data_IF_981449073237
#
_entry.id   IF_981449073237
#
_cell.length_a   1.000
_cell.length_b   1.000
_cell.length_c   1.000
_cell.angle_alpha   90.00
_cell.angle_beta   90.00
_cell.angle_gamma   90.00
#
_symmetry.space_group_name_H-M   'P 1'
#
loop_
_entity.id
_entity.type
_entity.pdbx_description
1 polymer ?
#
# COMPACT_ATOMS: atom_id res chain seq x y z
N UNK A 1 -13.50 -16.03 -18.68
CA UNK A 1 -13.73 -16.19 -17.16
C UNK A 1 -12.83 -15.87 -15.95
N UNK A 2 -13.26 -14.71 -15.44
CA UNK A 2 -12.66 -14.55 -14.35
C UNK A 2 -12.66 -15.67 -13.51
N UNK A 3 -11.20 -16.53 -12.83
CA UNK A 3 -11.27 -17.70 -11.98
C UNK A 3 -11.33 -16.85 -10.66
N UNK A 4 -12.28 -17.03 -9.93
CA UNK A 4 -11.83 -16.38 -8.53
C UNK A 4 -10.73 -17.17 -7.69
N UNK A 5 -10.31 -18.05 -7.73
CA UNK A 5 -9.39 -18.61 -7.03
C UNK A 5 -8.10 -17.83 -7.58
N UNK A 6 -7.74 -17.89 -8.94
CA UNK A 6 -6.33 -17.04 -9.48
C UNK A 6 -6.38 -15.33 -9.20
N UNK A 7 -7.46 -15.25 -9.07
CA UNK A 7 -7.67 -13.84 -8.43
C UNK A 7 -7.84 -13.78 -7.09
N UNK A 8 -7.94 -14.29 -6.01
CA UNK A 8 -7.36 -14.10 -4.50
C UNK A 8 -5.58 -14.71 -4.63
N UNK A 9 -5.37 -15.70 -5.29
CA UNK A 9 -3.97 -15.69 -5.47
C UNK A 9 -2.97 -14.78 -5.93
N UNK A 10 -3.37 -13.89 -6.69
CA UNK A 10 -2.72 -12.80 -7.17
C UNK A 10 -3.39 -11.89 -5.90
N UNK A 11 -3.83 -11.44 -5.63
CA UNK A 11 -4.32 -10.47 -4.32
C UNK A 11 -3.21 -10.42 -3.45
N UNK A 12 -3.40 -12.06 -2.94
CA UNK A 12 -2.74 -12.41 -1.62
C UNK A 12 -1.09 -12.47 -1.85
N UNK A 13 0.02 -12.43 -3.29
CA UNK A 13 0.97 -12.44 -3.66
C UNK A 13 1.46 -10.74 -3.84
N UNK A 14 0.60 -10.33 -4.55
CA UNK A 14 0.93 -8.74 -5.10
C UNK A 14 0.58 -7.74 -3.79
N UNK A 15 -0.50 -7.94 -3.14
CA UNK A 15 -0.83 -6.79 -2.00
C UNK A 15 0.48 -6.43 -0.91
N UNK A 16 0.85 -5.27 -0.66
CA UNK A 16 1.34 -4.70 -0.49
C UNK A 16 1.45 -5.05 1.77
N UNK A 17 -0.20 -5.24 1.94
CA UNK A 17 0.06 -5.43 3.05
C UNK A 17 0.40 -6.60 3.03
N UNK A 18 0.40 -7.60 2.70
CA UNK A 18 0.51 -9.54 2.98
C UNK A 18 2.31 -9.07 2.74
N UNK A 19 2.74 -7.98 2.33
CA UNK A 19 4.20 -7.81 2.33
C UNK A 19 4.58 -7.45 3.57
N UNK A 20 4.35 -6.77 4.26
CA UNK A 20 4.16 -5.72 5.20
C UNK A 20 4.13 -6.43 6.24
N UNK A 21 3.20 -7.46 6.59
CA UNK A 21 3.01 -8.55 7.42
C UNK A 21 3.82 -9.75 7.30
N UNK A 22 4.42 -10.27 6.22
CA UNK A 22 5.60 -11.09 6.00
C UNK A 22 6.61 -9.98 6.95
N UNK A 23 7.01 -8.83 6.77
CA UNK A 23 8.26 -8.41 7.74
C UNK A 23 8.25 -8.05 8.91
N UNK A 24 6.52 -7.96 8.96
CA UNK A 24 6.25 -7.95 10.94
C UNK A 24 6.64 -9.30 11.44
N UNK A 25 6.62 -10.33 10.71
CA UNK A 25 6.46 -11.69 11.33
C UNK A 25 8.19 -11.67 11.62
N UNK A 26 8.82 -11.66 10.42
CA UNK A 26 10.24 -11.50 10.34
C UNK A 26 10.75 -10.79 11.44
N UNK A 27 10.27 -9.69 11.58
CA UNK A 27 11.03 -9.17 13.07
C UNK A 27 10.56 -9.35 14.42
N UNK A 28 9.10 -10.08 14.50
CA UNK A 28 8.62 -11.02 15.94
C UNK A 28 9.80 -12.33 15.61
N UNK A 29 10.30 -12.84 14.40
CA UNK A 29 11.25 -13.96 14.92
C UNK A 29 12.62 -13.69 15.18
N UNK A 30 12.87 -11.96 14.83
CA UNK A 30 14.47 -11.88 15.22
C UNK A 30 14.36 -11.12 16.96
N UNK A 31 13.09 -10.60 17.14
CA UNK A 31 12.94 -10.67 18.83
C UNK A 31 12.94 -11.63 19.12
N UNK A 32 12.77 -12.83 19.33
CA UNK A 32 12.01 -14.23 20.11
C UNK A 32 14.15 -14.71 19.88
N UNK A 33 14.69 -14.78 18.45
CA UNK A 33 16.23 -14.85 18.40
C UNK A 33 17.13 -14.11 19.84
N UNK A 34 16.28 -12.55 19.65
CA UNK A 34 17.31 -12.14 20.55
C UNK A 34 16.95 -12.11 22.07
N UNK A 35 15.66 -11.99 22.19
CA UNK A 35 15.32 -12.90 23.87
C UNK A 35 15.59 -13.88 24.25
N UNK A 36 15.67 -15.06 22.90
CA UNK A 36 16.67 -16.80 23.50
C UNK A 36 17.80 -16.37 23.97
N UNK A 37 18.73 -15.35 23.05
CA UNK A 37 20.31 -15.12 23.40
C UNK A 37 20.24 -14.70 24.78
N UNK A 38 19.36 -13.40 25.65
CA UNK A 38 19.31 -12.87 26.68
C UNK A 38 19.03 -13.95 27.60
N UNK A 39 19.07 -15.00 27.54
CA UNK A 39 19.17 -16.55 28.51
C UNK A 39 20.54 -16.75 28.93
N UNK A 40 21.32 -16.46 27.91
CA UNK A 40 22.43 -17.13 27.94
C UNK A 40 23.62 -16.03 29.16
N UNK A 41 24.63 -16.50 29.52
CA UNK A 41 25.59 -16.13 30.24
C UNK A 41 26.21 -14.51 29.21
N UNK A 42 26.18 -13.07 29.67
CA UNK A 42 26.87 -12.27 29.11
C UNK A 42 28.56 -12.34 29.28
N UNK A 43 29.33 -12.16 28.49
CA UNK A 43 30.77 -11.91 28.63
C UNK A 43 31.20 -10.85 28.04
N UNK A 44 31.61 -9.46 28.53
CA UNK A 44 32.00 -8.28 27.90
C UNK A 44 33.16 -8.28 28.34
N UNK A 45 34.26 -8.22 26.56
CA UNK A 45 35.93 -7.05 26.75
C UNK A 45 35.83 -5.81 27.01
N UNK A 46 36.32 -5.21 27.81
CA UNK A 46 36.29 -3.74 27.76
C UNK A 46 38.14 -3.51 27.09
N UNK A 47 37.91 -2.52 26.32
CA UNK A 47 39.06 -2.05 26.22
C UNK A 47 39.63 -0.59 26.43
N UNK A 48 39.86 0.04 27.50
CA UNK A 48 39.91 1.13 27.20
C UNK A 48 41.51 2.03 27.09
N UNK A 49 41.28 3.00 26.31
CA UNK A 49 42.63 3.93 26.26
C UNK A 49 42.83 5.41 26.70
N UNK A 50 43.51 5.84 27.52
CA UNK A 50 43.26 6.99 28.42
C UNK A 50 44.72 8.14 28.24
N UNK A 51 44.77 9.21 27.85
CA UNK A 51 45.87 9.96 27.49
C UNK A 51 45.76 11.13 28.66
N UNK A 52 46.32 11.53 29.53
CA UNK A 52 45.97 12.71 30.45
C UNK A 52 47.29 12.90 30.15
N UNK A 53 47.32 14.41 29.98
CA UNK A 53 48.31 15.58 30.19
C UNK A 53 48.15 16.80 31.58
N UNK A 54 49.05 16.77 32.29
CA UNK A 54 49.03 17.57 33.51
C UNK A 54 50.66 18.81 33.45
N UNK A 55 50.11 19.90 33.12
CA UNK A 55 50.86 20.71 33.16
C UNK A 55 50.33 22.23 33.85
N UNK A 56 50.99 23.36 34.61
CA UNK A 56 50.70 24.63 34.88
C UNK A 56 50.16 25.57 33.93
N UNK A 57 50.65 25.22 32.89
CA UNK A 57 50.10 26.08 31.36
C UNK A 57 49.06 25.12 30.36
N UNK A 58 48.25 25.43 30.27
CA UNK A 58 46.82 24.58 29.60
C UNK A 58 47.77 24.54 28.09
N UNK A 59 47.89 25.28 27.46
CA UNK A 59 48.60 24.61 26.16
C UNK A 59 49.81 23.49 26.22
N UNK A 60 50.65 23.72 26.84
CA UNK A 60 51.67 22.48 27.24
C UNK A 60 50.66 21.29 27.60
N UNK A 61 49.49 21.32 28.81
CA UNK A 61 48.77 19.88 29.13
C UNK A 61 47.74 19.67 27.81
N UNK A 62 47.04 20.42 26.63
CA UNK A 62 46.83 20.05 25.84
C UNK A 62 47.99 19.27 24.63
N UNK A 63 48.90 19.61 24.52
CA UNK A 63 50.13 19.39 23.64
C UNK A 63 50.13 18.02 24.10
N UNK A 64 50.76 17.91 25.63
CA UNK A 64 50.57 16.32 25.98
C UNK A 64 49.84 15.49 26.05
N UNK A 65 48.41 15.94 25.85
CA UNK A 65 47.17 15.02 25.89
C UNK A 65 47.33 14.21 24.38
N UNK A 66 47.67 15.01 23.63
CA UNK A 66 47.33 14.91 22.04
C UNK A 66 48.99 14.35 21.67
N UNK A 67 49.99 14.55 21.83
CA UNK A 67 51.15 13.74 21.82
C UNK A 67 51.39 12.47 22.48
N UNK A 68 51.65 10.90 21.54
CA UNK A 68 51.54 9.47 21.84
C UNK A 68 52.62 9.41 22.85
N UNK A 69 53.59 10.43 23.60
CA UNK A 69 54.16 9.65 23.96
C UNK A 69 54.32 9.44 24.98
N UNK A 70 53.83 10.09 26.12
CA UNK A 70 54.33 10.03 27.58
C UNK A 70 52.91 9.74 28.87
N UNK A 71 51.66 9.85 28.49
CA UNK A 71 50.66 9.22 29.68
C UNK A 71 49.56 8.85 29.26
N UNK A 72 50.19 6.97 28.60
CA UNK A 72 49.19 6.48 28.00
C UNK A 72 48.90 5.47 28.99
N UNK A 73 47.53 5.45 29.54
CA UNK A 73 46.85 3.94 30.42
C UNK A 73 46.07 3.34 29.51
N UNK A 74 46.44 1.97 30.09
CA UNK A 74 45.74 0.78 28.80
C UNK A 74 45.30 0.19 29.85
N UNK A 75 43.72 -0.27 29.81
CA UNK A 75 42.94 -1.04 30.91
C UNK A 75 42.19 -2.17 29.78
N UNK A 76 42.29 -2.96 30.14
CA UNK A 76 42.07 -4.08 29.60
C UNK A 76 40.61 -5.23 30.46
N UNK A 77 39.47 -5.42 30.43
CA UNK A 77 38.89 -6.29 31.21
C UNK A 77 38.41 -7.06 31.27
N UNK A 78 37.89 -8.06 31.73
CA UNK A 78 36.46 -9.21 31.42
C UNK A 78 35.44 -9.20 32.27
N UNK A 79 34.13 -8.91 31.66
CA UNK A 79 33.29 -8.71 32.71
C UNK A 79 32.13 -9.95 32.05
N UNK A 80 32.09 -10.85 33.00
CA UNK A 80 31.03 -12.35 32.90
C UNK A 80 30.55 -11.83 34.35
N UNK A 81 28.83 -11.81 33.39
CA UNK A 81 27.36 -11.84 33.98
C UNK A 81 26.51 -12.95 33.98
N UNK A 82 26.61 -13.75 34.96
CA UNK A 82 25.38 -15.29 34.55
C UNK A 82 24.19 -14.93 35.66
N UNK A 83 23.43 -14.56 35.80
CA UNK A 83 22.11 -13.99 36.55
C UNK A 83 21.46 -15.94 36.81
N UNK A 84 21.50 -15.65 38.08
CA UNK A 84 20.78 -16.76 38.95
C UNK A 84 19.32 -16.84 38.50
N UNK A 85 18.77 -17.87 38.16
CA UNK A 85 17.30 -18.44 38.24
C UNK A 85 16.90 -17.54 36.70
N UNK A 86 17.52 -16.20 36.11
CA UNK A 86 17.24 -15.61 35.05
C UNK A 86 15.24 -15.33 35.18
N UNK A 87 14.66 -14.93 35.97
CA UNK A 87 13.27 -14.66 35.88
C UNK A 87 12.92 -13.72 34.29
N UNK A 88 13.35 -12.88 34.68
CA UNK A 88 13.19 -11.63 33.75
C UNK A 88 13.40 -11.74 32.58
N UNK A 89 14.60 -12.44 32.20
CA UNK A 89 14.67 -13.42 30.55
C UNK A 89 13.84 -14.35 30.08
N UNK A 90 13.58 -15.22 31.04
CA UNK A 90 12.24 -15.86 30.52
C UNK A 90 10.89 -15.47 30.26
N UNK A 91 10.58 -14.63 31.15
CA UNK A 91 9.72 -13.69 31.42
C UNK A 91 9.58 -13.01 29.89
N UNK A 92 10.74 -12.20 29.73
CA UNK A 92 10.76 -11.19 28.29
C UNK A 92 10.70 -12.14 26.93
N UNK A 93 11.28 -13.45 27.22
CA UNK A 93 11.28 -14.56 26.35
C UNK A 93 9.80 -15.21 25.57
N UNK A 94 8.76 -15.33 26.70
CA UNK A 94 7.87 -15.97 26.52
C UNK A 94 6.73 -14.52 26.16
N UNK A 95 6.99 -13.26 25.96
CA UNK A 95 6.64 -12.23 25.97
C UNK A 95 6.66 -12.23 24.02
N UNK A 96 8.23 -12.46 23.62
CA UNK A 96 7.91 -12.36 22.48
C UNK A 96 7.40 -13.33 21.82
N UNK A 97 6.97 -14.71 22.26
CA UNK A 97 6.77 -15.73 21.45
C UNK A 97 5.07 -15.25 21.70
N UNK A 98 4.54 -14.62 22.57
CA UNK A 98 3.11 -14.43 22.55
C UNK A 98 2.74 -13.12 21.03
N UNK A 99 3.73 -11.66 21.06
CA UNK A 99 3.90 -10.65 20.05
C UNK A 99 4.05 -11.64 18.73
N UNK A 100 4.95 -12.98 18.71
CA UNK A 100 5.22 -13.68 17.09
C UNK A 100 3.78 -14.24 16.80
N UNK A 101 3.48 -14.95 17.65
CA UNK A 101 1.64 -15.45 17.62
C UNK A 101 0.51 -14.44 17.34
N UNK A 102 0.76 -13.19 17.64
CA UNK A 102 -0.10 -12.20 17.63
C UNK A 102 -0.06 -11.62 16.06
N UNK A 103 1.21 -11.11 15.56
CA UNK A 103 1.69 -11.18 14.35
C UNK A 103 1.15 -12.11 13.14
N UNK A 104 1.33 -13.53 13.78
CA UNK A 104 1.23 -14.56 12.92
C UNK A 104 -0.71 -14.11 12.67
N UNK A 105 -1.44 -13.90 13.97
CA UNK A 105 -2.82 -13.97 13.69
C UNK A 105 -3.33 -12.87 13.01
N UNK A 106 -2.96 -11.62 13.16
CA UNK A 106 -3.19 -10.22 12.58
C UNK A 106 -2.82 -10.77 10.55
N UNK A 107 -1.54 -11.16 10.78
CA UNK A 107 -1.52 -11.61 8.94
C UNK A 107 -2.14 -12.52 8.69
N UNK A 108 -3.15 -13.58 9.36
CA UNK A 108 -4.16 -14.46 9.16
C UNK A 108 -5.39 -13.57 8.66
N UNK A 109 -5.96 -12.78 9.96
CA UNK A 109 -7.27 -11.53 9.64
C UNK A 109 -6.87 -10.83 8.14
N UNK A 110 -5.94 -10.23 7.96
CA UNK A 110 -5.53 -9.66 7.18
C UNK A 110 -5.77 -10.49 5.67
N UNK A 111 -4.90 -11.44 5.49
CA UNK A 111 -5.23 -12.42 4.61
C UNK A 111 -6.79 -12.59 4.05
N UNK A 112 -7.69 -13.37 5.21
CA UNK A 112 -9.25 -13.14 5.07
C UNK A 112 -10.31 -11.54 4.58
N UNK A 113 -9.25 -10.67 5.31
CA UNK A 113 -10.01 -9.40 4.88
C UNK A 113 -9.93 -9.32 3.49
N UNK A 114 -8.46 -9.83 2.77
CA UNK A 114 -8.05 -9.82 1.28
C UNK A 114 -8.86 -10.75 0.28
N UNK A 115 -9.35 -11.73 0.73
CA UNK A 115 -9.95 -13.11 0.12
C UNK A 115 -11.59 -12.42 0.30
N UNK A 116 -11.88 -11.60 1.14
CA UNK A 116 -13.40 -10.90 1.31
C UNK A 116 -13.41 -9.91 0.74
N UNK A 117 -12.81 -9.09 0.49
CA UNK A 117 -12.67 -7.52 -0.77
C UNK A 117 -12.48 -8.38 -1.95
N UNK A 118 -11.92 -9.04 -2.62
CA UNK A 118 -12.06 -9.70 -3.63
C UNK A 118 -12.92 -10.43 -4.21
N UNK A 119 -13.41 -11.39 -3.51
CA UNK A 119 -15.22 -12.22 -3.41
C UNK A 119 -16.01 -10.44 -3.92
N UNK A 120 -16.40 -9.53 -2.88
CA UNK A 120 -16.89 -8.73 -3.48
C UNK A 120 -17.06 -7.95 -4.56
N UNK A 121 -15.95 -7.23 -4.72
CA UNK A 121 -15.58 -6.61 -5.70
C UNK A 121 -16.01 -6.99 -7.15
N UNK A 122 -15.26 -8.46 -7.34
CA UNK A 122 -15.66 -9.31 -8.43
C UNK A 122 -17.24 -9.78 -8.60
N UNK A 123 -18.15 -9.39 -6.96
CA UNK A 123 -19.56 -9.82 -7.55
C UNK A 123 -20.12 -8.19 -7.76
N UNK A 124 -19.48 -7.74 -7.53
CA UNK A 124 -19.40 -6.27 -7.93
C UNK A 124 -19.43 -5.83 -9.56
N UNK A 125 -18.40 -6.29 -9.95
CA UNK A 125 -18.04 -6.21 -11.22
C UNK A 125 -19.14 -7.26 -12.08
N UNK A 126 -19.45 -8.40 -11.82
CA UNK A 126 -20.31 -9.19 -12.35
C UNK A 126 -21.82 -8.37 -12.86
N UNK A 127 -22.35 -8.33 -11.21
CA UNK A 127 -23.01 -7.12 -11.34
C UNK A 127 -23.35 -5.80 -12.77
N UNK A 128 -22.58 -4.80 -12.38
CA UNK A 128 -21.97 -3.81 -13.17
C UNK A 128 -22.05 -4.58 -14.74
N UNK A 129 -21.70 -4.97 -14.96
CA UNK A 129 -21.85 -5.86 -16.76
C UNK A 129 -22.95 -5.89 -16.75
N UNK A 130 -23.58 -6.85 -15.89
CA UNK A 130 -24.97 -6.96 -16.41
C UNK A 130 -25.73 -6.13 -16.45
N UNK A 131 -25.67 -4.85 -15.53
CA UNK A 131 -26.63 -3.46 -15.20
C UNK A 131 -26.25 -2.89 -16.79
N UNK A 132 -25.12 -2.79 -16.96
CA UNK A 132 -24.27 -2.04 -18.72
C UNK A 132 -25.23 -2.79 -19.41
N UNK A 133 -25.13 -4.02 -19.47
CA UNK A 133 -25.57 -5.08 -21.10
C UNK A 133 -26.97 -4.81 -21.03
N UNK A 134 -27.98 -4.73 -19.47
CA UNK A 134 -29.28 -4.25 -19.56
C UNK A 134 -30.13 -3.36 -19.79
N UNK A 135 -28.86 -1.97 -19.52
CA UNK A 135 -29.20 -0.43 -19.90
C UNK A 135 -28.94 -0.38 -21.21
N UNK A 136 -27.91 -0.91 -22.08
CA UNK A 136 -27.49 -1.11 -23.13
C UNK A 136 -28.70 -1.34 -24.12
N UNK A 137 -29.59 -2.55 -23.76
CA UNK A 137 -30.43 -3.22 -24.54
C UNK A 137 -31.50 -1.93 -24.55
N UNK A 138 -31.79 -1.11 -23.26
CA UNK A 138 -32.88 -0.63 -23.06
C UNK A 138 -32.57 0.80 -23.42
N UNK A 139 -31.64 1.53 -23.85
CA UNK A 139 -31.35 2.67 -24.82
C UNK A 139 -31.76 2.31 -25.71
N UNK A 140 -31.36 0.93 -26.14
CA UNK A 140 -31.69 0.57 -28.24
C UNK A 140 -33.15 0.21 -28.18
N UNK A 141 -34.26 -0.24 -27.03
CA UNK A 141 -35.16 0.00 -27.18
C UNK A 141 -36.27 0.85 -27.32
N UNK A 142 -35.55 2.02 -26.39
CA UNK A 142 -36.18 3.42 -25.99
C UNK A 142 -35.69 4.40 -27.98
N UNK A 143 -34.74 3.82 -28.49
CA UNK A 143 -34.59 4.62 -29.89
C UNK A 143 -35.65 4.19 -30.98
N UNK A 144 -35.50 2.68 -30.83
CA UNK A 144 -36.65 2.01 -31.75
C UNK A 144 -37.60 2.88 -32.11
N UNK A 145 -37.98 3.29 -30.57
CA UNK A 145 -39.77 3.67 -29.96
C UNK A 145 -39.93 5.28 -30.95
N UNK A 146 -38.82 6.25 -30.54
CA UNK A 146 -38.34 7.30 -31.07
C UNK A 146 -38.45 7.13 -32.90
N UNK A 147 -37.92 6.13 -33.38
CA UNK A 147 -37.30 6.00 -34.33
C UNK A 147 -38.85 5.75 -35.21
N UNK A 148 -39.57 4.47 -34.65
CA UNK A 148 -41.22 4.23 -34.94
C UNK A 148 -42.01 5.25 -35.16
N UNK A 149 -42.27 5.95 -34.20
CA UNK A 149 -42.48 7.29 -33.95
C UNK A 149 -42.29 8.17 -35.30
N UNK A 150 -41.20 8.50 -35.59
CA UNK A 150 -40.99 9.07 -36.76
C UNK A 150 -40.99 8.98 -37.98
N UNK A 151 -40.96 7.30 -38.39
CA UNK A 151 -41.72 6.53 -38.99
C UNK A 151 -43.13 7.22 -39.81
N UNK A 152 -44.01 6.72 -38.56
CA UNK A 152 -45.40 7.17 -38.54
C UNK A 152 -45.99 8.73 -39.03
N UNK A 153 -45.19 9.74 -38.46
CA UNK A 153 -45.13 10.97 -38.22
C UNK A 153 -45.25 11.16 -40.40
N UNK A 154 -44.14 10.21 -40.78
CA UNK A 154 -43.78 10.51 -41.95
C UNK A 154 -44.86 9.79 -43.05
N UNK A 155 -45.18 8.95 -42.54
CA UNK A 155 -46.50 8.05 -43.67
C UNK A 155 -48.24 8.85 -43.44
N UNK A 156 -47.80 10.10 -42.93
CA UNK A 156 -49.48 10.86 -42.96
C UNK A 156 -50.35 10.74 -41.72
N UNK A 157 -49.50 10.60 -40.10
CA UNK A 157 -50.03 10.47 -38.63
C UNK A 157 -50.20 12.28 -38.86
N UNK A 158 -51.53 12.60 -38.67
CA UNK A 158 -51.78 14.39 -37.80
C UNK A 158 -51.45 13.65 -36.91
N UNK A 159 -50.52 15.35 -36.90
CA UNK A 159 -49.66 15.84 -35.85
C UNK A 159 -50.72 16.86 -34.88
N UNK A 160 -51.20 15.69 -33.98
CA UNK A 160 -52.23 16.04 -32.90
C UNK A 160 -51.59 16.37 -31.59
N UNK A 161 -52.10 17.30 -30.82
CA UNK A 161 -51.73 17.62 -29.53
C UNK A 161 -51.08 16.10 -28.65
N UNK A 162 -52.02 14.95 -28.71
CA UNK A 162 -51.51 14.24 -27.75
C UNK A 162 -50.69 12.95 -28.67
N UNK A 163 -50.30 12.83 -30.07
CA UNK A 163 -49.55 12.47 -31.12
C UNK A 163 -48.22 13.59 -30.88
N UNK A 164 -47.85 14.73 -30.27
CA UNK A 164 -46.86 15.56 -30.05
C UNK A 164 -46.57 15.48 -28.59
N UNK A 165 -47.10 15.05 -27.64
CA UNK A 165 -47.08 14.65 -26.13
C UNK A 165 -46.22 13.25 -26.13
N UNK A 166 -46.90 12.12 -26.87
CA UNK A 166 -46.26 10.74 -27.01
C UNK A 166 -45.10 10.69 -27.70
N UNK A 167 -44.34 11.85 -28.83
CA UNK A 167 -43.31 12.05 -29.42
C UNK A 167 -42.08 12.75 -27.99
N UNK A 168 -42.56 13.37 -27.72
CA UNK A 168 -42.07 14.17 -26.85
C UNK A 168 -41.69 13.10 -25.10
N UNK A 169 -42.51 12.66 -24.85
CA UNK A 169 -41.95 11.66 -23.71
C UNK A 169 -41.74 10.55 -23.86
N UNK A 170 -41.68 10.15 -25.51
CA UNK A 170 -40.48 9.22 -25.91
C UNK A 170 -38.98 9.28 -26.32
N UNK A 171 -38.62 10.78 -26.52
CA UNK A 171 -37.42 11.49 -26.41
C UNK A 171 -36.88 11.85 -25.41
N UNK A 172 -37.67 11.80 -24.38
CA UNK A 172 -37.69 11.92 -22.71
C UNK A 172 -36.76 11.10 -22.54
N UNK A 173 -37.59 9.68 -22.10
CA UNK A 173 -37.16 8.00 -22.32
C UNK A 173 -36.21 8.11 -22.86
N UNK A 174 -35.75 8.19 -24.12
CA UNK A 174 -34.51 8.10 -24.83
C UNK A 174 -33.06 8.91 -24.79
N UNK A 175 -33.37 9.96 -24.12
CA UNK A 175 -32.74 10.65 -22.96
C UNK A 175 -32.15 10.20 -21.68
N UNK A 176 -32.89 10.00 -20.81
CA UNK A 176 -32.94 8.66 -19.59
C UNK A 176 -32.45 8.01 -19.64
N UNK A 177 -32.37 7.26 -20.83
CA UNK A 177 -32.01 5.56 -21.50
C UNK A 177 -30.74 5.90 -21.38
N UNK A 178 -30.52 6.78 -22.44
CA UNK A 178 -29.00 6.93 -22.73
C UNK A 178 -28.17 7.31 -21.52
N UNK A 179 -28.44 8.60 -20.78
CA UNK A 179 -27.94 8.58 -19.45
C UNK A 179 -27.57 7.67 -18.24
N UNK A 180 -28.87 6.94 -18.37
CA UNK A 180 -28.50 5.68 -17.66
C UNK A 180 -27.67 4.34 -18.35
N UNK A 181 -27.38 4.24 -19.66
CA UNK A 181 -26.42 3.72 -20.46
C UNK A 181 -25.44 4.24 -20.17
N UNK A 182 -24.70 4.89 -19.93
CA UNK A 182 -23.31 5.83 -20.15
C UNK A 182 -23.09 5.66 -18.39
N UNK A 183 -24.29 6.17 -17.65
CA UNK A 183 -23.58 5.81 -15.70
C UNK A 183 -23.79 4.20 -15.33
N UNK A 184 -24.54 3.57 -16.11
CA UNK A 184 -24.19 1.89 -16.01
C UNK A 184 -22.21 1.45 -16.37
N UNK A 185 -21.25 1.81 -17.82
CA UNK A 185 -20.85 1.63 -18.63
C UNK A 185 -19.58 2.09 -17.35
N UNK A 186 -19.83 3.59 -16.63
CA UNK A 186 -19.06 4.60 -16.29
C UNK A 186 -18.79 3.20 -14.95
N UNK A 187 -19.77 3.03 -14.18
CA UNK A 187 -20.08 1.87 -12.93
C UNK A 187 -19.02 0.75 -13.34
N UNK A 188 -19.46 0.27 -14.75
CA UNK A 188 -18.51 -0.99 -15.43
C UNK A 188 -17.21 -0.97 -15.07
N UNK A 189 -16.33 0.42 -15.64
CA UNK A 189 -15.25 0.57 -15.70
C UNK A 189 -14.47 0.99 -14.24
N UNK A 190 -14.93 1.78 -13.47
CA UNK A 190 -14.76 1.87 -11.87
C UNK A 190 -14.87 0.29 -11.31
N UNK A 191 -16.06 -0.54 -11.51
CA UNK A 191 -15.78 -1.31 -10.53
C UNK A 191 -14.53 -2.59 -10.91
N UNK A 192 -13.96 -2.63 -12.76
CA UNK A 192 -12.46 -2.99 -12.93
C UNK A 192 -11.34 -2.22 -12.01
N UNK A 193 -11.58 -1.08 -12.21
CA UNK A 193 -10.32 -0.52 -11.29
C UNK A 193 -10.55 -1.01 -10.35
N UNK A 194 -11.44 -0.81 -9.14
CA UNK A 194 -11.56 -1.60 -7.91
C UNK A 194 -11.08 -2.81 -8.09
N UNK A 195 -11.41 -3.53 -8.73
CA UNK A 195 -11.29 -5.32 -8.37
C UNK A 195 -9.63 -4.95 -8.71
N UNK A 196 -8.95 -4.49 -9.94
CA UNK A 196 -7.54 -4.24 -9.81
C UNK A 196 -6.86 -3.79 -8.81
N UNK A 197 -7.73 -2.54 -8.15
CA UNK A 197 -7.06 -1.91 -6.58
C UNK A 197 -7.14 -3.14 -5.64
N UNK A 198 -7.91 -4.20 -5.69
CA UNK A 198 -8.33 -5.20 -5.19
C UNK A 198 -7.16 -6.75 -4.63
N UNK A 199 -6.87 -6.34 -6.13
CA UNK A 199 -5.80 -7.65 -6.05
C UNK A 199 -4.38 -7.08 -6.29
N UNK A 200 -4.07 -5.62 -6.40
CA UNK A 200 -2.88 -4.93 -5.98
C UNK A 200 -2.08 -4.65 -7.19
N UNK A 201 -3.12 -4.65 -8.42
CA UNK A 201 -2.03 -4.67 -10.09
C UNK A 201 -2.66 -3.77 -10.58
N UNK A 202 -3.35 -2.54 -9.82
CA UNK A 202 -3.75 -1.48 -10.64
C UNK A 202 -2.61 -0.89 -11.12
N UNK A 203 -1.40 -0.41 -10.38
CA UNK A 203 0.10 0.27 -11.04
C UNK A 203 0.81 -0.42 -12.05
N UNK A 204 0.39 -1.26 -12.10
CA UNK A 204 1.08 -2.53 -13.12
C UNK A 204 0.02 -2.31 -14.37
N UNK A 205 -1.10 -2.45 -14.46
CA UNK A 205 -2.09 -2.22 -15.21
C UNK A 205 -1.76 -0.43 -15.92
N UNK A 206 -2.14 0.44 -15.17
CA UNK A 206 -2.09 1.77 -15.45
C UNK A 206 -0.30 2.72 -15.66
N UNK A 207 0.54 0.95 -15.39
CA UNK A 207 1.97 1.44 -15.79
C UNK A 207 2.51 2.65 -15.17
N UNK A 208 2.26 2.77 -14.17
CA UNK A 208 2.28 3.75 -13.19
C UNK A 208 3.73 3.50 -12.69
N UNK A 209 4.96 4.21 -12.69
CA UNK A 209 6.08 3.88 -11.20
C UNK A 209 6.10 4.71 -10.57
N UNK A 210 6.00 4.49 -9.28
CA UNK A 210 6.55 5.47 -8.53
C UNK A 210 8.40 5.53 -7.82
N UNK A 211 8.41 6.91 -8.15
CA UNK A 211 9.76 7.43 -8.20
C UNK A 211 10.12 7.51 -6.79
N UNK A 212 10.95 7.02 -6.30
CA UNK A 212 11.53 7.27 -4.91
C UNK A 212 11.80 8.74 -4.65
N UNK A 213 10.94 9.28 -3.81
CA UNK A 213 11.68 10.52 -2.89
C UNK A 213 12.65 11.27 -2.85
N UNK A 214 14.04 10.40 -3.11
CA UNK A 214 15.09 10.81 -3.09
C UNK A 214 15.85 11.56 -4.52
N UNK A 215 14.78 11.19 -5.44
CA UNK A 215 15.11 10.98 -6.91
C UNK A 215 14.62 12.74 -7.26
N UNK A 216 13.34 13.34 -6.18
CA UNK A 216 13.05 14.27 -6.32
C UNK A 216 13.66 15.52 -5.41
N UNK A 217 14.90 15.12 -4.81
CA UNK A 217 15.35 15.86 -3.84
C UNK A 217 17.28 16.22 -4.86
N UNK A 218 17.35 15.34 -5.56
CA UNK A 218 18.67 15.35 -6.33
C UNK A 218 18.47 16.61 -7.77
N UNK A 219 16.87 16.36 -8.18
CA UNK A 219 16.57 17.33 -9.16
C UNK A 219 16.15 18.51 -9.02
N UNK A 220 15.94 19.18 -7.73
CA UNK A 220 15.84 20.16 -7.11
C UNK A 220 16.96 21.31 -6.94
N UNK A 221 18.12 20.25 -6.40
CA UNK A 221 19.62 20.39 -6.48
C UNK A 221 20.11 20.73 -7.46
N UNK A 222 19.78 20.19 -8.93
CA UNK A 222 20.67 20.12 -9.41
C UNK A 222 20.15 21.62 -10.60
N UNK A 223 18.97 22.34 -10.35
CA UNK A 223 18.28 23.17 -10.99
C UNK A 223 18.89 24.30 -10.36
N UNK A 224 18.99 24.22 -8.95
CA UNK A 224 19.34 25.26 -8.28
C UNK A 224 20.91 25.72 -8.28
N UNK A 225 21.80 25.07 -9.31
CA UNK A 225 23.05 25.28 -9.37
C UNK A 225 23.51 25.74 -10.83
N UNK A 226 22.22 26.12 -11.44
CA UNK A 226 22.85 26.73 -12.73
C UNK A 226 22.63 28.10 -12.49
N UNK A 227 24.07 28.87 -12.92
CA UNK A 227 23.43 30.42 -12.87
C UNK A 227 23.47 30.78 -14.32
N UNK A 228 23.10 30.31 -15.08
CA UNK A 228 22.89 30.81 -16.51
C UNK A 228 21.58 31.45 -16.89
N UNK A 229 20.49 31.07 -15.82
CA UNK A 229 19.33 31.19 -16.27
C UNK A 229 18.77 32.52 -15.85
N UNK A 230 19.78 33.66 -15.76
CA UNK A 230 19.49 35.25 -15.41
C UNK A 230 19.98 35.87 -16.50
N UNK A 231 20.06 36.06 -17.70
CA UNK A 231 19.77 37.27 -18.69
C UNK A 231 18.78 36.68 -19.71
#
# INVERSE_FOLDING_TARGET
>A
MFNVADQIATALRQRSVMAEDRLKLRAADINVRVATNALLPQADLTLSTQSNGLSNEFGDAFNQTVSPARYFNYSAGINVSFPIGNRAARAGLEEQHLLRRQALTQMLLDAQNIILQVKIELRALLSSYQQAKAQTVAAKAAARVVAALNVQQRFGASLTPTFLNLKLTAQQNLAAANIARIQAIVNYNSAIAALQAANGTLLDVDRVRLVPAARFAAHSRADATDPSASQ
#
